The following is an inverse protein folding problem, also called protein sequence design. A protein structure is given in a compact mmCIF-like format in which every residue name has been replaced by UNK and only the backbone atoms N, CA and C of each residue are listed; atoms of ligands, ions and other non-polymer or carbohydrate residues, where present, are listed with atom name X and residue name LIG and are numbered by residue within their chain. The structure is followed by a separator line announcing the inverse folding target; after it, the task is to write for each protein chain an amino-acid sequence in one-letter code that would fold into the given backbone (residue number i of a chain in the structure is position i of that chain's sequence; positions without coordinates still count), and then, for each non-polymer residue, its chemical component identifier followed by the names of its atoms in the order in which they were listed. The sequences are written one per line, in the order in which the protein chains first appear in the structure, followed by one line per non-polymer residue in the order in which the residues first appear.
data_IF_772645060213
#
_entry.id   IF_772645060213
#
_cell.length_a   1.000
_cell.length_b   1.000
_cell.length_c   1.000
_cell.angle_alpha   90.00
_cell.angle_beta   90.00
_cell.angle_gamma   90.00
#
_symmetry.space_group_name_H-M   'P 1'
#
loop_
_entity.id
_entity.type
_entity.pdbx_description
1 polymer ?
#
# COMPACT_ATOMS: atom_id res chain seq x y z
N UNK A 1 -15.47 -7.71 -9.79
CA UNK A 1 -16.60 -7.90 -8.83
C UNK A 1 -16.21 -6.47 -7.60
N UNK A 2 -17.53 -5.50 -7.18
CA UNK A 2 -17.54 -4.48 -6.10
C UNK A 2 -17.81 -5.18 -5.81
N UNK A 3 -17.65 -4.67 -3.84
CA UNK A 3 -17.54 -5.23 -2.73
C UNK A 3 -18.17 -3.62 -2.01
N UNK A 4 -18.88 -3.74 -0.85
CA UNK A 4 -19.34 -2.88 -0.75
C UNK A 4 -18.77 -2.90 1.29
N UNK A 5 -18.28 -2.20 1.84
CA UNK A 5 -17.93 -1.90 3.38
C UNK A 5 -19.37 -1.92 4.49
N UNK A 6 -20.10 -2.29 4.94
CA UNK A 6 -21.00 -1.86 5.82
C UNK A 6 -20.66 -2.00 7.02
N UNK A 7 -20.76 -1.17 7.69
CA UNK A 7 -20.44 -1.01 8.89
C UNK A 7 -21.50 -0.44 10.04
N UNK A 8 -21.89 -1.44 11.38
CA UNK A 8 -22.79 -1.01 11.68
C UNK A 8 -22.62 0.12 13.05
N UNK A 9 -24.01 0.29 14.12
CA UNK A 9 -23.94 1.04 15.35
C UNK A 9 -23.01 0.51 16.41
N UNK A 10 -22.44 -0.86 16.29
CA UNK A 10 -21.14 -1.25 16.88
C UNK A 10 -20.14 -1.46 16.39
N UNK A 11 -19.04 -2.30 16.79
CA UNK A 11 -17.82 -2.27 16.26
C UNK A 11 -17.67 -3.64 15.12
N UNK A 12 -18.84 -4.36 14.63
CA UNK A 12 -18.83 -5.10 13.75
C UNK A 12 -19.08 -4.58 12.03
N UNK A 13 -18.66 -5.00 11.43
CA UNK A 13 -18.83 -4.77 10.22
C UNK A 13 -19.13 -5.96 9.22
N UNK A 14 -18.76 -5.46 7.78
CA UNK A 14 -19.54 -6.44 7.31
C UNK A 14 -18.61 -6.21 5.44
N UNK A 15 -18.25 -7.08 4.92
CA UNK A 15 -17.83 -6.93 3.47
C UNK A 15 -18.44 -7.70 2.80
N UNK A 16 -19.68 -6.89 1.94
CA UNK A 16 -20.81 -7.36 1.13
C UNK A 16 -20.34 -7.43 -0.50
N UNK A 17 -20.77 -8.29 -1.27
CA UNK A 17 -20.54 -8.08 -3.28
C UNK A 17 -22.06 -6.81 -3.46
N UNK A 18 -21.72 -6.00 -4.13
CA UNK A 18 -22.96 -5.07 -4.69
C UNK A 18 -24.09 -5.86 -5.61
N UNK A 19 -23.74 -7.29 -5.65
CA UNK A 19 -24.97 -7.91 -6.21
C UNK A 19 -25.85 -8.62 -6.00
N UNK A 20 -27.19 -8.08 -6.44
CA UNK A 20 -28.58 -8.71 -5.53
C UNK A 20 -28.78 -10.43 -5.01
N UNK A 21 -27.27 -11.46 -5.55
CA UNK A 21 -27.51 -12.57 -5.75
C UNK A 21 -26.81 -13.57 -4.62
N UNK A 22 -26.37 -12.85 -3.83
CA UNK A 22 -25.41 -12.89 -2.78
C UNK A 22 -25.77 -13.62 -1.13
N UNK A 23 -27.15 -13.94 -1.57
CA UNK A 23 -27.60 -14.16 0.07
C UNK A 23 -27.30 -15.11 0.76
N UNK A 24 -26.22 -15.99 0.41
CA UNK A 24 -26.02 -17.30 0.75
C UNK A 24 -24.37 -17.63 1.41
N UNK A 25 -23.87 -16.48 0.90
CA UNK A 25 -22.31 -16.37 1.23
C UNK A 25 -21.85 -15.70 2.81
N UNK A 26 -21.56 -16.56 3.29
CA UNK A 26 -21.35 -16.10 4.74
C UNK A 26 -20.08 -14.50 4.27
N UNK A 27 -20.73 -13.48 4.88
CA UNK A 27 -20.00 -12.54 4.96
C UNK A 27 -18.88 -12.51 5.59
N UNK A 28 -17.42 -11.90 5.03
CA UNK A 28 -16.29 -11.34 5.73
C UNK A 28 -16.63 -10.27 6.44
N UNK A 29 -16.09 -11.05 7.75
CA UNK A 29 -15.96 -9.67 8.60
C UNK A 29 -14.55 -9.74 9.65
N UNK A 30 -13.38 -10.70 8.89
CA UNK A 30 -11.90 -10.91 9.39
C UNK A 30 -11.18 -9.61 8.35
N UNK A 31 -10.26 -8.89 8.95
CA UNK A 31 -9.04 -7.96 8.45
C UNK A 31 -8.77 -8.58 7.00
N UNK A 32 -8.17 -10.10 7.37
CA UNK A 32 -7.95 -10.62 5.58
C UNK A 32 -9.03 -10.80 4.72
N UNK A 33 -10.46 -10.39 4.84
CA UNK A 33 -11.46 -9.87 4.16
C UNK A 33 -11.47 -8.73 3.08
N UNK A 34 -11.10 -7.57 4.29
CA UNK A 34 -10.53 -6.33 4.42
C UNK A 34 -9.52 -6.14 3.51
N UNK A 35 -8.46 -6.89 3.74
CA UNK A 35 -7.11 -6.72 3.11
C UNK A 35 -7.20 -7.45 1.67
N UNK A 36 -8.23 -8.55 1.56
CA UNK A 36 -8.01 -9.49 0.30
C UNK A 36 -9.32 -8.54 -0.55
N UNK A 37 -10.15 -7.94 -0.53
CA UNK A 37 -11.36 -7.70 -1.05
C UNK A 37 -11.68 -6.40 -0.71
N UNK A 38 -11.05 -5.40 -1.99
CA UNK A 38 -11.05 -3.86 -2.49
C UNK A 38 -12.76 -3.50 -2.56
N UNK A 39 -13.31 -2.87 -1.70
CA UNK A 39 -14.44 -1.89 -1.31
C UNK A 39 -14.63 -0.82 -2.03
N UNK A 40 -15.42 -0.30 -2.77
CA UNK A 40 -15.45 0.16 -3.84
C UNK A 40 -16.65 1.46 -2.94
N UNK A 41 -17.05 0.90 -2.18
CA UNK A 41 -18.45 1.92 -1.25
C UNK A 41 -18.32 1.28 -0.10
N UNK A 42 -18.47 2.40 0.55
CA UNK A 42 -19.08 2.61 2.29
C UNK A 42 -20.64 2.61 2.23
N UNK A 43 -21.24 1.76 3.43
CA UNK A 43 -22.40 2.32 3.80
C UNK A 43 -22.55 2.06 5.77
N UNK A 44 -22.58 2.95 5.82
CA UNK A 44 -23.30 3.21 7.63
C UNK A 44 -24.49 2.26 7.58
N UNK A 45 -24.56 1.71 8.59
CA UNK A 45 -25.77 1.19 8.93
C UNK A 45 -26.28 1.57 10.60
N UNK A 46 -27.48 2.57 10.29
CA UNK A 46 -28.08 3.02 11.72
C UNK A 46 -28.63 1.78 12.76
N UNK A 47 -28.39 0.50 11.90
CA UNK A 47 -29.06 -1.13 12.44
C UNK A 47 -28.31 -2.01 13.45
N UNK A 48 -28.48 -2.17 14.39
CA UNK A 48 -27.51 -3.30 15.27
C UNK A 48 -27.31 -4.16 14.32
N UNK A 49 -26.43 -5.01 14.66
CA UNK A 49 -25.62 -5.97 13.66
C UNK A 49 -26.61 -7.38 13.83
N UNK A 50 -27.73 -7.26 14.94
CA UNK A 50 -27.45 -8.67 15.06
C UNK A 50 -27.42 -9.55 16.15
N UNK A 51 -26.01 -9.68 16.55
CA UNK A 51 -25.30 -10.54 16.86
C UNK A 51 -25.82 -10.28 18.57
N UNK A 52 -25.96 -11.37 19.05
CA UNK A 52 -26.35 -11.29 20.94
C UNK A 52 -25.46 -10.71 21.40
N UNK A 53 -24.19 -11.06 21.19
CA UNK A 53 -23.04 -10.66 21.90
C UNK A 53 -23.06 -8.68 22.11
N UNK A 54 -23.47 -8.39 21.13
CA UNK A 54 -23.76 -6.51 21.03
C UNK A 54 -24.75 -6.12 21.61
N UNK A 55 -25.86 -7.17 22.61
CA UNK A 55 -27.40 -6.60 22.99
C UNK A 55 -26.41 -6.32 24.89
N UNK A 56 -25.89 -6.62 25.10
CA UNK A 56 -25.29 -6.85 26.49
C UNK A 56 -23.97 -6.98 26.38
N UNK A 57 -23.39 -5.69 26.72
CA UNK A 57 -21.94 -5.60 26.88
C UNK A 57 -21.81 -4.74 27.70
N UNK A 58 -20.59 -5.30 28.62
CA UNK A 58 -20.10 -4.51 30.11
C UNK A 58 -18.92 -3.42 29.56
N UNK A 59 -18.95 -2.27 30.32
CA UNK A 59 -18.00 -1.39 29.95
C UNK A 59 -16.33 -2.02 29.63
N UNK A 60 -16.17 -2.99 30.77
CA UNK A 60 -14.97 -3.72 30.63
C UNK A 60 -14.97 -3.94 29.13
N UNK A 61 -15.39 -5.19 28.61
CA UNK A 61 -16.20 -6.05 27.01
C UNK A 61 -16.00 -5.04 26.46
N UNK A 62 -16.49 -3.86 26.86
CA UNK A 62 -16.46 -2.36 25.43
C UNK A 62 -14.82 -2.14 25.78
N UNK A 63 -14.32 -2.04 26.24
CA UNK A 63 -12.84 -1.54 26.38
C UNK A 63 -12.03 -2.43 25.59
N UNK A 64 -12.18 -3.59 25.88
CA UNK A 64 -11.10 -5.29 25.09
C UNK A 64 -11.78 -5.16 23.73
N UNK A 65 -13.05 -4.62 23.56
CA UNK A 65 -13.21 -4.63 21.82
C UNK A 65 -12.62 -3.61 20.96
N UNK A 66 -12.84 -2.57 21.63
CA UNK A 66 -12.35 -0.97 20.93
C UNK A 66 -10.93 -1.24 21.08
N UNK A 67 -9.71 -1.97 21.97
CA UNK A 67 -8.51 -2.14 21.93
C UNK A 67 -8.66 -3.35 20.78
N UNK A 68 -9.32 -4.33 20.35
CA UNK A 68 -9.25 -5.48 19.75
C UNK A 68 -9.14 -4.86 18.07
N UNK A 69 -10.14 -3.88 18.21
CA UNK A 69 -10.81 -2.93 16.74
C UNK A 69 -9.60 -2.30 16.37
N UNK A 70 -9.28 -1.57 17.18
CA UNK A 70 -7.95 -0.48 17.00
C UNK A 70 -6.86 -1.02 16.83
N UNK A 71 -6.33 -2.79 17.56
CA UNK A 71 -5.01 -3.54 17.23
C UNK A 71 -5.21 -3.66 15.72
N UNK A 72 -6.39 -4.32 15.26
CA UNK A 72 -6.72 -4.59 13.78
C UNK A 72 -6.72 -3.57 12.75
N UNK A 73 -6.83 -2.10 13.07
CA UNK A 73 -6.39 -1.30 12.31
C UNK A 73 -4.88 -0.83 12.30
N UNK A 74 -4.32 -0.93 13.14
CA UNK A 74 -3.01 -0.82 13.42
C UNK A 74 -1.87 -2.00 12.74
N UNK A 75 -2.48 -3.11 12.38
CA UNK A 75 -2.20 -4.07 12.08
C UNK A 75 -2.45 -4.47 10.87
N UNK A 76 -3.08 -3.10 9.95
CA UNK A 76 -4.05 -3.08 8.91
C UNK A 76 -2.82 -2.21 7.75
N UNK A 77 -2.24 -1.17 8.81
CA UNK A 77 -1.58 -0.31 8.64
C UNK A 77 0.23 -0.97 8.17
N UNK A 78 0.55 -1.78 9.11
CA UNK A 78 1.63 -2.33 9.35
C UNK A 78 1.88 -3.07 8.24
N UNK A 79 0.46 -4.07 7.60
CA UNK A 79 0.65 -4.86 6.09
C UNK A 79 0.41 -4.40 5.28
N UNK A 80 -0.12 -2.81 4.83
CA UNK A 80 -0.21 -2.21 3.80
C UNK A 80 1.39 -1.60 3.41
N UNK A 81 2.22 -1.10 4.81
CA UNK A 81 3.34 -0.85 4.63
C UNK A 81 4.40 -2.06 3.85
N UNK A 82 4.58 -3.09 4.31
CA UNK A 82 4.72 -4.14 3.74
C UNK A 82 4.91 -4.54 2.19
N UNK A 83 3.64 -4.48 1.79
CA UNK A 83 2.58 -4.49 0.65
C UNK A 83 3.61 -2.96 -0.24
N UNK A 84 3.40 -2.19 0.06
CA UNK A 84 4.34 -0.79 -0.31
C UNK A 84 5.57 -1.15 -1.10
N UNK A 85 6.09 -1.18 0.30
CA UNK A 85 7.63 -2.31 0.60
C UNK A 85 8.20 -2.80 -0.82
N UNK A 86 7.16 -4.62 -0.73
CA UNK A 86 7.56 -5.28 -1.73
C UNK A 86 7.22 -4.25 -2.80
N UNK A 87 6.17 -3.38 -3.41
CA UNK A 87 6.16 -3.39 -4.81
C UNK A 87 7.28 -2.48 -4.98
N UNK A 88 7.62 -1.51 -4.10
CA UNK A 88 9.36 -0.39 -4.08
C UNK A 88 10.23 -1.11 -4.58
N UNK A 89 10.64 -2.59 -4.27
CA UNK A 89 11.67 -3.59 -4.45
C UNK A 89 11.35 -4.32 -5.92
N UNK A 90 10.23 -4.36 -6.22
CA UNK A 90 10.41 -4.75 -7.52
C UNK A 90 9.95 -4.00 -8.17
N UNK A 91 10.18 -2.58 -8.28
CA UNK A 91 9.85 -1.57 -9.29
C UNK A 91 11.42 -1.36 -9.30
N UNK A 92 12.34 -0.82 -8.23
CA UNK A 92 14.23 -0.53 -8.50
C UNK A 92 14.33 -2.19 -8.86
N UNK A 93 14.11 -3.27 -8.52
CA UNK A 93 14.56 -3.97 -9.70
C UNK A 93 14.59 -4.07 -10.78
N UNK A 94 14.02 -3.31 -11.43
CA UNK A 94 13.31 -3.51 -13.26
C UNK A 94 14.10 -2.72 -13.27
N UNK A 95 15.02 -2.91 -14.61
CA UNK A 95 16.14 -2.17 -15.74
C UNK A 95 15.36 -0.52 -15.74
N UNK A 96 16.21 0.40 -15.80
CA UNK A 96 16.08 1.93 -15.73
C UNK A 96 15.61 1.56 -17.67
N UNK A 97 16.00 1.39 -18.44
CA UNK A 97 15.69 0.99 -19.77
C UNK A 97 13.84 0.68 -19.93
N UNK A 98 13.82 -0.56 -19.46
CA UNK A 98 12.42 -0.60 -19.29
C UNK A 98 11.40 0.21 -18.58
N UNK A 99 11.78 1.09 -17.00
CA UNK A 99 10.97 1.82 -16.55
C UNK A 99 10.77 3.23 -17.14
N UNK A 100 11.76 2.94 -18.22
CA UNK A 100 11.37 4.52 -19.20
C UNK A 100 10.38 4.46 -20.44
N UNK A 101 10.79 2.88 -20.58
CA UNK A 101 9.57 2.49 -21.98
C UNK A 101 8.03 2.72 -21.47
N UNK A 102 7.56 2.65 -19.87
CA UNK A 102 6.61 2.63 -19.44
C UNK A 102 6.32 3.75 -19.04
N UNK A 103 6.53 5.17 -18.95
CA UNK A 103 6.65 6.19 -18.58
C UNK A 103 5.05 7.29 -19.10
N UNK A 104 4.50 6.39 -20.46
CA UNK A 104 3.67 7.07 -20.65
C UNK A 104 2.31 6.06 -20.44
N UNK A 105 2.16 4.97 -19.77
CA UNK A 105 1.45 3.90 -19.52
C UNK A 105 0.65 4.77 -18.08
N UNK A 106 -0.04 5.45 -18.10
CA UNK A 106 -1.13 5.76 -17.30
C UNK A 106 -1.26 4.54 -16.08
N UNK A 107 -1.04 3.34 -16.11
CA UNK A 107 -0.90 2.55 -14.94
C UNK A 107 -0.36 2.31 -14.27
N UNK A 108 1.07 3.19 -14.64
CA UNK A 108 2.13 3.29 -13.89
C UNK A 108 2.87 4.08 -13.69
N UNK A 109 1.97 5.56 -13.66
CA UNK A 109 1.93 7.19 -13.26
C UNK A 109 1.91 7.06 -11.80
N UNK A 110 1.30 5.80 -11.05
CA UNK A 110 1.30 6.28 -9.76
C UNK A 110 3.10 5.45 -8.85
N UNK A 111 3.38 4.57 -9.64
CA UNK A 111 4.64 3.78 -9.11
C UNK A 111 5.68 4.54 -9.99
N UNK A 112 5.88 4.94 -10.82
CA UNK A 112 6.78 6.15 -10.93
C UNK A 112 6.56 7.38 -10.43
N UNK A 113 5.93 8.21 -9.95
CA UNK A 113 5.81 9.42 -8.57
C UNK A 113 6.28 8.56 -7.31
N UNK A 114 5.61 7.59 -7.18
CA UNK A 114 6.08 6.95 -5.81
C UNK A 114 7.68 6.87 -5.83
N UNK A 115 7.94 5.98 -7.07
CA UNK A 115 9.36 5.41 -6.36
C UNK A 115 10.41 6.02 -7.49
N UNK A 116 10.21 6.62 -8.50
CA UNK A 116 10.70 7.35 -9.76
C UNK A 116 11.33 9.32 -9.31
N UNK A 117 10.27 9.51 -9.00
CA UNK A 117 10.70 11.17 -9.44
C UNK A 117 10.20 12.13 -8.21
N UNK A 118 9.60 11.64 -6.81
CA UNK A 118 9.36 12.61 -5.77
C UNK A 118 10.09 11.99 -4.56
N UNK A 119 11.18 12.69 -4.37
CA UNK A 119 11.89 12.94 -2.90
C UNK A 119 11.19 13.84 -2.07
N UNK A 120 10.20 13.25 -1.24
CA UNK A 120 10.14 14.01 0.18
C UNK A 120 10.23 13.25 1.49
N UNK A 121 10.62 13.38 2.87
CA UNK A 121 10.00 12.83 3.42
C UNK A 121 8.48 11.97 3.69
N UNK A 122 8.21 10.83 4.14
CA UNK A 122 7.00 10.49 4.38
C UNK A 122 6.40 11.21 4.98
N UNK A 123 6.60 11.84 5.82
CA UNK A 123 5.44 12.62 6.77
C UNK A 123 4.96 13.77 5.78
N UNK A 124 5.80 13.90 5.04
CA UNK A 124 5.37 15.14 3.91
C UNK A 124 4.70 14.84 2.45
N UNK A 125 4.87 13.27 2.25
CA UNK A 125 4.43 12.59 1.36
C UNK A 125 2.93 12.81 1.40
N UNK A 126 1.92 13.46 0.10
CA UNK A 126 0.43 12.90 0.38
C UNK A 126 -0.20 12.36 0.11
N UNK A 127 0.93 11.06 -0.24
CA UNK A 127 0.47 9.52 -0.40
C UNK A 127 -0.02 8.97 0.54
N UNK A 128 0.92 9.52 2.15
CA UNK A 128 0.58 8.93 3.28
C UNK A 128 0.07 9.79 3.89
N UNK A 129 -0.39 10.30 3.97
CA UNK A 129 -1.85 11.27 4.28
C UNK A 129 -2.76 10.85 5.26
N UNK A 130 -2.98 9.79 4.34
CA UNK A 130 -4.26 9.16 5.23
C UNK A 130 -3.89 7.80 6.02
N UNK A 131 -2.56 7.93 5.76
CA UNK A 131 -1.97 6.76 6.74
C UNK A 131 -1.72 6.86 7.80
N UNK A 132 -0.86 8.82 8.10
CA UNK A 132 -0.58 9.08 9.26
C UNK A 132 -1.81 9.38 9.99
N UNK A 133 -2.72 10.13 9.23
CA UNK A 133 -4.30 10.43 9.72
C UNK A 133 -5.05 9.42 10.38
N UNK A 134 -5.36 8.12 9.87
CA UNK A 134 -5.21 6.39 10.65
C UNK A 134 -4.31 6.41 11.84
N UNK A 135 -2.97 6.08 11.25
CA UNK A 135 -2.15 6.04 12.98
C UNK A 135 -2.06 7.12 13.89
N UNK A 136 -2.40 8.50 13.62
CA UNK A 136 -2.60 9.33 14.51
C UNK A 136 -4.06 9.14 15.94
N UNK A 137 -5.20 8.81 14.84
CA UNK A 137 -6.56 8.67 15.16
C UNK A 137 -6.38 7.76 16.17
N UNK A 138 -5.89 6.44 16.09
CA UNK A 138 -5.63 5.12 16.31
C UNK A 138 -4.53 5.51 17.83
N UNK A 139 -3.87 6.40 17.29
CA UNK A 139 -3.07 6.53 18.98
C UNK A 139 -3.60 6.86 19.69
N UNK A 140 -4.30 8.06 19.76
CA UNK A 140 -5.45 9.37 20.36
C UNK A 140 -6.20 8.55 21.27
N UNK A 141 -7.23 7.57 19.93
CA UNK A 141 -8.27 6.64 20.58
C UNK A 141 -7.57 5.30 21.77
N UNK A 142 -6.27 4.92 21.46
CA UNK A 142 -5.70 3.98 22.36
C UNK A 142 -5.02 4.66 23.83
N UNK A 143 -5.41 5.80 23.69
CA UNK A 143 -4.81 6.74 25.20
C UNK A 143 -6.51 6.94 26.22
N UNK A 144 -7.48 7.14 25.33
CA UNK A 144 -8.67 7.39 26.40
C UNK A 144 -9.03 6.39 27.37
N UNK A 145 -9.22 6.38 28.25
CA UNK A 145 -10.08 5.83 29.23
C UNK A 145 -11.57 5.13 28.86
N UNK A 146 -11.19 4.18 27.88
CA UNK A 146 -13.02 3.97 26.96
C UNK A 146 -13.74 3.62 28.15
N UNK A 147 -13.49 2.62 29.30
CA UNK A 147 -13.91 1.99 30.45
C UNK A 147 -14.88 3.04 31.48
N UNK A 148 -14.85 4.56 30.46
CA UNK A 148 -15.05 5.67 31.88
C UNK A 148 -16.06 6.37 30.66
N UNK A 149 -16.34 6.03 29.45
CA UNK A 149 -17.05 6.77 28.53
C UNK A 149 -18.34 7.02 28.99
N UNK A 150 -19.50 7.30 28.84
CA UNK A 150 -20.92 7.33 28.57
C UNK A 150 -21.36 6.71 27.09
N UNK A 151 -22.56 6.22 27.56
CA UNK A 151 -23.11 5.31 25.95
C UNK A 151 -23.17 5.88 24.72
N UNK A 152 -22.77 8.29 25.05
CA UNK A 152 -22.71 8.38 23.31
C UNK A 152 -21.26 8.85 23.21
N UNK A 153 -20.30 8.90 24.05
CA UNK A 153 -18.77 8.61 24.28
C UNK A 153 -18.65 7.48 23.39
N UNK A 154 -19.20 5.99 23.67
CA UNK A 154 -19.02 5.17 23.00
C UNK A 154 -19.60 4.83 21.43
N UNK A 155 -20.31 5.82 21.18
CA UNK A 155 -20.77 5.74 20.02
C UNK A 155 -20.15 6.48 19.16
N UNK A 156 -19.66 7.44 20.14
CA UNK A 156 -18.37 7.94 19.32
C UNK A 156 -17.25 7.60 19.08
N UNK A 157 -16.86 7.02 19.66
CA UNK A 157 -15.70 5.85 19.76
C UNK A 157 -15.63 4.92 18.25
N UNK A 158 -17.01 4.29 18.24
CA UNK A 158 -17.50 2.97 17.31
C UNK A 158 -17.52 4.01 15.95
N UNK A 159 -17.94 5.46 16.05
CA UNK A 159 -17.72 6.06 14.81
C UNK A 159 -16.70 6.34 14.40
N UNK A 160 -15.70 6.85 14.98
CA UNK A 160 -14.29 7.06 14.25
C UNK A 160 -13.75 5.72 13.74
N UNK A 161 -14.02 4.37 14.66
CA UNK A 161 -13.16 3.05 14.14
C UNK A 161 -13.74 2.80 12.95
N UNK A 162 -14.87 3.14 12.70
CA UNK A 162 -15.78 2.74 11.32
C UNK A 162 -15.22 3.31 10.28
N UNK A 163 -15.03 4.78 10.28
CA UNK A 163 -14.05 5.80 9.78
C UNK A 163 -12.96 5.71 9.05
N UNK A 164 -12.05 5.16 10.09
CA UNK A 164 -10.66 4.65 9.85
C UNK A 164 -10.84 3.62 9.34
N UNK A 165 -11.53 2.53 9.44
CA UNK A 165 -11.72 1.13 8.23
C UNK A 165 -12.01 2.10 7.13
N UNK A 166 -12.82 2.99 7.18
CA UNK A 166 -13.20 3.33 5.95
C UNK A 166 -12.09 3.79 4.86
N UNK A 167 -11.31 4.79 5.39
CA UNK A 167 -10.29 5.73 4.99
C UNK A 167 -8.86 4.23 4.77
N UNK A 168 -8.99 2.92 5.40
CA UNK A 168 -8.06 1.87 5.51
C UNK A 168 -8.14 1.30 4.22
N UNK A 169 -9.88 1.50 3.55
CA UNK A 169 -9.85 0.86 1.91
C UNK A 169 -9.50 1.41 1.18
N UNK A 170 -9.09 2.76 1.38
CA UNK A 170 -8.98 4.16 0.01
C UNK A 170 -7.11 3.71 0.13
N UNK A 171 -6.95 3.33 1.35
CA UNK A 171 -5.08 3.06 1.01
C UNK A 171 -5.10 1.41 0.27
N UNK A 172 -5.59 0.76 0.54
CA UNK A 172 -5.36 -0.42 -0.46
C UNK A 172 -5.75 -0.22 -1.89
N UNK A 173 -6.58 0.58 -1.97
CA UNK A 173 -6.98 0.70 -3.69
C UNK A 173 -5.45 1.45 -3.90
N UNK A 174 -5.12 2.47 -3.46
CA UNK A 174 -3.74 3.62 -3.81
C UNK A 174 -2.53 2.03 -3.83
N UNK A 175 -2.72 1.31 -2.93
CA UNK A 175 -1.89 0.47 -3.10
C UNK A 175 -1.89 -0.99 -4.18
N UNK A 176 -3.03 -1.70 -4.22
CA UNK A 176 -3.01 -2.03 -5.25
C UNK A 176 -2.99 -1.49 -6.60
N UNK A 177 -3.10 -0.01 -7.08
CA UNK A 177 -3.08 0.74 -8.02
C UNK A 177 -1.66 0.72 -7.88
N UNK A 178 -1.02 1.01 -7.19
CA UNK A 178 0.38 0.94 -7.18
C UNK A 178 0.93 0.04 -7.60
N UNK A 179 0.96 -1.44 -6.98
CA UNK A 179 1.05 -3.02 -7.37
C UNK A 179 1.29 -3.55 -8.78
N UNK A 180 0.10 -2.46 -9.17
CA UNK A 180 -0.67 -3.16 -10.57
C UNK A 180 0.20 -2.65 -11.57
N UNK A 181 0.72 -0.97 -11.24
CA UNK A 181 1.64 -0.27 -12.30
C UNK A 181 3.20 -1.26 -12.15
N UNK A 182 3.49 -1.61 -10.98
CA UNK A 182 5.01 -2.12 -11.25
C UNK A 182 4.92 -3.67 -11.63
N UNK A 183 3.24 -4.13 -11.78
CA UNK A 183 3.32 -5.54 -12.44
C UNK A 183 3.22 -5.44 -13.69
N UNK A 184 2.74 -4.45 -14.27
CA UNK A 184 3.16 -4.35 -15.91
C UNK A 184 4.50 -3.81 -16.25
N UNK A 185 4.85 -2.43 -15.45
CA UNK A 185 6.50 -2.79 -15.29
C UNK A 185 7.12 -3.93 -15.52
N UNK A 186 7.49 -5.18 -15.06
CA UNK A 186 7.62 -6.57 -14.76
C UNK A 186 7.80 -7.29 -16.21
N UNK A 187 6.32 -7.05 -16.57
CA UNK A 187 5.93 -8.13 -17.56
C UNK A 187 6.75 -7.71 -18.42
N UNK A 188 6.75 -5.82 -18.78
CA UNK A 188 7.35 -5.59 -19.81
C UNK A 188 8.75 -6.10 -19.95
N UNK A 189 9.35 -6.10 -18.86
CA UNK A 189 10.82 -6.13 -18.41
C UNK A 189 11.15 -7.74 -18.98
N UNK A 190 9.76 -8.90 -18.72
CA UNK A 190 10.03 -10.30 -19.23
C UNK A 190 9.60 -10.03 -20.46
N UNK A 191 8.68 -9.76 -21.27
CA UNK A 191 8.95 -9.18 -22.63
C UNK A 191 10.08 -8.63 -23.35
N UNK A 192 10.60 -7.73 -22.79
CA UNK A 192 11.52 -7.45 -23.52
C UNK A 192 13.12 -8.63 -23.75
N UNK A 193 12.77 -9.26 -22.36
CA UNK A 193 13.97 -10.00 -21.94
C UNK A 193 13.75 -11.30 -23.16
N UNK A 194 12.61 -11.58 -23.34
CA UNK A 194 12.17 -12.80 -24.73
C UNK A 194 12.74 -12.21 -25.67
N UNK A 195 12.83 -11.00 -26.38
CA UNK A 195 13.38 -10.07 -27.51
C UNK A 195 14.61 -10.55 -27.89
N UNK A 196 14.94 -10.76 -29.15
CA UNK A 196 16.03 -10.84 -29.83
C UNK A 196 16.57 -9.32 -29.81
N UNK A 197 15.94 -8.25 -29.43
CA UNK A 197 16.30 -6.65 -29.66
C UNK A 197 16.78 -6.39 -27.95
N UNK A 198 16.64 -7.24 -26.93
CA UNK A 198 17.45 -7.32 -25.81
C UNK A 198 18.28 -7.60 -25.65
N UNK A 199 18.91 -9.11 -25.78
CA UNK A 199 20.08 -9.55 -26.06
C UNK A 199 20.83 -8.67 -27.18
N UNK A 200 20.22 -8.10 -28.54
CA UNK A 200 21.22 -7.10 -28.47
C UNK A 200 21.65 -5.99 -28.21
N UNK A 201 20.70 -5.34 -26.87
CA UNK A 201 20.58 -4.54 -26.22
C UNK A 201 21.86 -4.60 -25.11
N UNK A 202 21.79 -6.00 -24.89
CA UNK A 202 22.42 -6.09 -23.26
C UNK A 202 23.91 -6.60 -23.93
N UNK A 203 24.00 -7.24 -25.36
CA UNK A 203 25.24 -7.39 -26.09
C UNK A 203 26.25 -5.97 -25.41
N UNK A 204 26.94 -6.24 -25.21
CA UNK A 204 28.04 -5.13 -24.86
C UNK A 204 28.44 -4.38 -26.54
N UNK A 205 28.59 -3.31 -26.09
CA UNK A 205 29.24 -2.58 -27.50
C UNK A 205 30.46 -3.54 -27.84
N UNK A 206 31.17 -3.44 -26.78
CA UNK A 206 32.77 -4.61 -27.47
C UNK A 206 32.88 -5.58 -28.34
N UNK A 207 31.74 -6.39 -28.77
CA UNK A 207 31.13 -7.45 -29.05
C UNK A 207 31.29 -6.97 -30.41
N UNK A 208 30.89 -6.12 -31.09
CA UNK A 208 30.77 -5.94 -32.44
C UNK A 208 32.17 -5.56 -32.42
N UNK A 209 33.06 -6.83 -33.15
CA UNK A 209 34.04 -6.34 -34.25
C UNK A 209 34.04 -5.79 -35.50
N UNK A 210 34.45 -4.55 -35.60
CA UNK A 210 33.60 -4.03 -36.58
C UNK A 210 34.73 -4.34 -38.00
N UNK A 211 34.68 -4.69 -39.30
CA UNK A 211 35.60 -4.92 -39.94
C UNK A 211 36.66 -4.95 -40.45
N UNK A 212 37.42 -3.59 -39.51
CA UNK A 212 38.59 -3.20 -39.20
C UNK A 212 39.13 -3.87 -37.49
N UNK A 213 40.45 -4.95 -37.95
CA UNK A 213 40.26 -5.56 -36.46
C UNK A 213 41.16 -4.25 -35.59
N UNK A 214 40.47 -3.53 -34.95
CA UNK A 214 40.74 -2.34 -34.01
C UNK A 214 39.72 -2.29 -32.95
N UNK A 215 39.84 -3.69 -31.96
CA UNK A 215 39.34 -3.25 -30.43
C UNK A 215 39.38 -1.55 -30.04
N UNK A 216 38.19 -1.02 -30.10
CA UNK A 216 38.06 0.24 -29.66
C UNK A 216 38.19 0.27 -28.22
N UNK A 217 39.21 0.91 -27.41
CA UNK A 217 39.66 0.42 -25.80
C UNK A 217 38.73 1.12 -25.35
N UNK A 218 37.86 -0.04 -25.04
CA UNK A 218 36.54 0.60 -23.68
C UNK A 218 37.16 0.79 -22.35
N UNK A 219 38.63 1.09 -22.08
CA UNK A 219 39.15 1.63 -20.71
C UNK A 219 38.66 2.86 -20.27
N UNK A 220 37.63 3.73 -21.21
CA UNK A 220 37.08 5.30 -20.99
C UNK A 220 36.25 4.88 -20.00
N UNK A 221 35.74 3.78 -19.62
CA UNK A 221 34.45 3.71 -18.39
C UNK A 221 34.69 3.43 -17.43
N UNK A 222 36.20 3.00 -17.06
CA UNK A 222 36.44 2.59 -15.78
C UNK A 222 36.80 3.88 -14.90
N UNK A 223 36.22 4.63 -14.44
CA UNK A 223 36.46 5.90 -13.56
C UNK A 223 35.26 6.60 -13.68
N UNK A 224 34.87 7.09 -12.49
CA UNK A 224 33.45 8.09 -12.28
C UNK A 224 32.48 7.71 -12.82
N UNK A 225 31.50 7.37 -11.60
CA UNK A 225 29.95 6.47 -11.86
C UNK A 225 29.14 7.03 -12.31
N UNK A 226 28.65 6.42 -13.71
CA UNK A 226 27.84 7.34 -14.60
C UNK A 226 26.48 8.17 -14.08
N UNK A 227 26.15 9.31 -14.71
CA UNK A 227 25.34 10.37 -13.82
C UNK A 227 23.86 9.46 -13.67
N UNK A 228 23.44 8.63 -14.38
CA UNK A 228 22.29 7.74 -13.98
C UNK A 228 22.38 7.13 -13.00
N UNK A 229 23.73 6.06 -12.97
CA UNK A 229 24.07 5.55 -11.66
C UNK A 229 24.20 6.55 -10.29
N UNK A 230 24.34 7.63 -10.36
CA UNK A 230 24.53 8.37 -9.47
C UNK A 230 23.38 8.95 -8.92
N UNK A 231 22.38 9.69 -10.10
CA UNK A 231 20.98 9.68 -10.02
C UNK A 231 20.12 8.59 -9.52
N UNK A 232 20.10 7.22 -9.95
CA UNK A 232 20.08 6.01 -9.25
C UNK A 232 20.24 5.80 -7.74
N UNK A 233 21.53 6.20 -7.33
CA UNK A 233 22.09 5.83 -5.98
C UNK A 233 21.35 7.23 -4.92
N UNK A 234 21.77 8.19 -5.53
CA UNK A 234 20.59 9.13 -4.84
C UNK A 234 18.96 9.27 -4.35
N UNK A 235 18.08 8.61 -5.67
CA UNK A 235 16.63 8.30 -5.71
C UNK A 235 16.70 7.07 -4.76
N UNK A 236 17.85 6.28 -4.52
CA UNK A 236 17.36 4.83 -3.65
C UNK A 236 17.81 5.06 -2.52
N UNK A 237 18.89 6.23 -2.23
CA UNK A 237 18.69 6.16 -0.71
C UNK A 237 18.23 7.37 -0.31
N UNK A 238 16.96 8.29 -0.86
CA UNK A 238 16.18 9.20 -0.11
C UNK A 238 15.43 8.23 0.06
N UNK A 239 15.07 7.16 -1.10
CA UNK A 239 13.92 6.41 -1.08
C UNK A 239 14.13 5.66 0.25
N UNK A 240 15.17 5.11 1.00
CA UNK A 240 15.87 4.21 1.75
C UNK A 240 15.57 5.14 3.10
N UNK A 241 15.55 6.16 2.89
CA UNK A 241 15.58 7.08 4.52
C UNK A 241 13.60 7.35 4.43
N UNK A 242 12.93 7.35 3.41
CA UNK A 242 11.59 7.44 3.31
C UNK A 242 11.22 6.12 3.95
N UNK A 243 11.76 4.56 3.74
CA UNK A 243 11.48 3.71 4.31
C UNK A 243 11.85 3.52 5.85
N UNK A 244 12.53 4.21 6.37
CA UNK A 244 12.75 3.77 7.52
C UNK A 244 12.14 4.49 8.23
N UNK A 245 11.64 5.99 8.14
CA UNK A 245 11.23 6.32 8.99
C UNK A 245 9.54 5.70 9.10
N UNK A 246 9.08 5.35 7.78
CA UNK A 246 7.57 4.53 7.66
C UNK A 246 8.18 3.39 9.00
N UNK A 247 8.83 2.36 8.46
CA UNK A 247 9.29 1.23 9.31
C UNK A 247 9.45 1.35 10.57
N UNK A 248 9.65 2.48 10.72
CA UNK A 248 9.96 3.04 12.50
C UNK A 248 8.27 3.26 13.22
N UNK A 249 8.12 3.52 12.39
CA UNK A 249 6.44 4.07 12.82
C UNK A 249 5.89 2.94 12.99
N UNK A 250 5.51 1.82 12.15
CA UNK A 250 4.62 0.81 11.84
C UNK A 250 5.24 -0.28 12.59
N UNK A 251 6.34 -1.05 12.83
CA UNK A 251 7.04 -2.02 13.25
C UNK A 251 8.38 -1.96 14.36
N UNK A 252 8.24 -0.77 15.42
CA UNK A 252 9.54 -0.68 16.08
C UNK A 252 8.75 -0.50 17.62
N UNK A 253 7.17 -0.97 17.82
CA UNK A 253 6.42 -1.44 19.04
C UNK A 253 6.60 -2.70 19.45
#
# INVERSE_FOLDING_TARGET
MDYRLVTYQCLHFKIVAQHDYNLNQPDDYSPEGLFSTPTSTQRHSNLKCGSTECEIISKEQWSARVHEAIYRCKQYLSIAVLRYLEAAFRYHSTAPGTRASTLNDHHCDLAHQQFGIEICSWEDDPFFEDWQGCGNTLHDLGEKAIAELDDDGLAGVVAIINETRATLSGVQDSIASLAQGVAIIQATQQRQQQSDEWMRIVEKPSMRCGTSGMRKDTRALSGAVAPMEVFRRVVYQEWEQRILGLWETYHME
#
